data_IF_961212110998
#
_entry.id   IF_961212110998
#
_cell.length_a   1.000
_cell.length_b   1.000
_cell.length_c   1.000
_cell.angle_alpha   90.00
_cell.angle_beta   90.00
_cell.angle_gamma   90.00
#
_symmetry.space_group_name_H-M   'P 1'
#
loop_
_entity.id
_entity.type
_entity.pdbx_description
1 polymer ?
#
# COMPACT_ATOMS: atom_id res chain seq x y z
N UNK A 1 3.46 48.84 -20.29
CA UNK A 1 1.89 48.07 -19.88
C UNK A 1 1.37 47.58 -21.38
N UNK A 2 1.34 46.72 -21.08
CA UNK A 2 1.14 45.42 -22.25
C UNK A 2 -0.26 44.65 -21.77
N UNK A 3 -1.34 44.70 -22.50
CA UNK A 3 -2.87 44.37 -22.33
C UNK A 3 -2.59 42.94 -22.89
N UNK A 4 -2.44 41.52 -22.39
CA UNK A 4 -2.46 40.60 -23.42
C UNK A 4 -3.84 40.00 -23.02
N UNK A 5 -4.80 40.36 -23.85
CA UNK A 5 -5.95 39.82 -24.39
C UNK A 5 -5.97 38.19 -24.05
N UNK A 6 -6.56 38.06 -22.97
CA UNK A 6 -7.15 36.50 -23.36
C UNK A 6 -8.06 36.08 -23.78
N UNK A 7 -8.18 35.06 -24.47
CA UNK A 7 -9.46 34.99 -25.44
C UNK A 7 -10.10 33.91 -24.81
N UNK A 8 -11.84 34.11 -24.41
CA UNK A 8 -12.70 33.59 -23.93
C UNK A 8 -12.58 31.73 -24.83
N UNK A 9 -12.98 31.10 -23.98
CA UNK A 9 -12.80 29.66 -24.30
C UNK A 9 -14.21 29.42 -24.55
N UNK A 10 -14.77 29.07 -26.05
CA UNK A 10 -15.50 28.92 -26.69
C UNK A 10 -15.77 27.72 -26.00
N UNK A 11 -17.57 27.00 -25.70
CA UNK A 11 -18.04 26.05 -25.67
C UNK A 11 -18.15 25.07 -27.05
N UNK A 12 -17.34 24.25 -27.09
CA UNK A 12 -17.41 23.57 -28.28
C UNK A 12 -18.89 23.09 -28.66
N UNK A 13 -19.59 23.81 -29.52
CA UNK A 13 -21.00 23.62 -30.56
C UNK A 13 -20.95 21.88 -30.70
N UNK A 14 -21.33 20.96 -29.59
CA UNK A 14 -22.01 19.73 -29.99
C UNK A 14 -22.80 19.37 -31.04
N UNK A 15 -23.24 19.25 -31.89
CA UNK A 15 -24.51 18.92 -32.96
C UNK A 15 -24.61 17.35 -32.19
N UNK A 16 -25.77 17.28 -31.61
CA UNK A 16 -26.30 15.73 -31.72
C UNK A 16 -27.45 14.93 -32.29
N UNK A 17 -27.76 15.93 -32.94
CA UNK A 17 -28.79 15.97 -34.06
C UNK A 17 -27.79 14.87 -35.07
N UNK A 18 -26.78 15.54 -35.54
CA UNK A 18 -25.88 14.80 -36.41
C UNK A 18 -25.25 13.41 -36.04
N UNK A 19 -25.19 13.23 -34.89
CA UNK A 19 -24.79 11.60 -34.37
C UNK A 19 -25.72 10.43 -34.62
N UNK A 20 -26.54 10.65 -35.04
CA UNK A 20 -27.81 9.64 -35.03
C UNK A 20 -28.44 9.68 -36.37
N UNK A 21 -27.46 10.20 -36.81
CA UNK A 21 -28.25 10.56 -38.70
C UNK A 21 -27.53 9.42 -39.33
N UNK A 22 -27.85 7.90 -38.94
CA UNK A 22 -27.00 6.73 -39.66
C UNK A 22 -27.68 5.74 -40.24
N UNK A 23 -28.32 5.56 -41.41
CA UNK A 23 -29.29 4.93 -41.67
C UNK A 23 -28.56 3.67 -42.06
N UNK A 24 -27.43 3.22 -41.42
CA UNK A 24 -26.70 1.93 -41.22
C UNK A 24 -27.58 0.98 -40.15
N UNK A 25 -27.02 -0.26 -40.42
CA UNK A 25 -28.01 -1.66 -39.89
C UNK A 25 -26.85 -1.14 -38.03
N UNK A 26 -28.00 -1.32 -37.17
CA UNK A 26 -27.15 -1.36 -35.75
C UNK A 26 -26.02 -2.74 -35.85
N UNK A 27 -24.62 -1.98 -35.48
CA UNK A 27 -23.54 -2.26 -35.27
C UNK A 27 -23.56 -3.32 -34.35
N UNK A 28 -23.49 -4.43 -35.09
CA UNK A 28 -23.44 -5.56 -33.67
C UNK A 28 -22.16 -5.82 -32.54
N UNK A 29 -22.49 -5.17 -31.38
CA UNK A 29 -21.06 -5.24 -30.26
C UNK A 29 -21.16 -6.55 -29.67
N UNK A 30 -19.73 -7.17 -29.94
CA UNK A 30 -19.55 -8.48 -29.06
C UNK A 30 -18.52 -8.01 -28.17
N UNK A 31 -19.78 -8.20 -27.15
CA UNK A 31 -19.07 -7.63 -25.30
C UNK A 31 -17.97 -8.91 -24.91
N UNK A 32 -16.89 -8.29 -25.22
CA UNK A 32 -15.96 -9.14 -24.88
C UNK A 32 -15.79 -8.89 -23.50
N UNK A 33 -16.33 -9.73 -22.14
CA UNK A 33 -15.93 -9.19 -21.34
C UNK A 33 -14.87 -9.20 -20.57
N UNK A 34 -13.99 -8.36 -20.91
CA UNK A 34 -12.59 -8.50 -20.30
C UNK A 34 -12.84 -8.49 -18.66
N UNK A 35 -12.63 -9.79 -18.09
CA UNK A 35 -12.89 -10.06 -16.82
C UNK A 35 -11.28 -9.46 -15.94
N UNK A 36 -10.57 -8.53 -17.10
CA UNK A 36 -9.07 -7.69 -15.71
C UNK A 36 -9.90 -6.49 -15.31
N UNK A 37 -11.30 -6.49 -14.78
CA UNK A 37 -11.23 -5.67 -13.45
C UNK A 37 -10.34 -6.07 -12.61
N UNK A 38 -9.17 -6.13 -12.19
CA UNK A 38 -8.62 -6.38 -10.75
C UNK A 38 -9.16 -6.19 -10.10
N UNK A 39 -9.98 -7.07 -9.61
CA UNK A 39 -10.96 -6.76 -8.24
C UNK A 39 -9.62 -5.49 -7.40
N UNK A 40 -10.79 -4.62 -7.17
CA UNK A 40 -10.36 -3.75 -5.96
C UNK A 40 -9.97 -4.15 -4.51
N UNK A 41 -9.27 -5.48 -4.68
CA UNK A 41 -8.65 -6.09 -3.61
C UNK A 41 -7.43 -4.77 -3.61
N UNK A 42 -7.74 -3.22 -3.15
CA UNK A 42 -6.29 -2.56 -2.77
C UNK A 42 -5.81 -3.67 -1.75
N UNK A 43 -4.29 -3.87 -2.66
CA UNK A 43 -3.53 -4.34 -2.09
C UNK A 43 -3.24 -3.52 -0.70
N UNK A 44 -3.42 -3.99 0.28
CA UNK A 44 -3.71 -3.61 1.67
C UNK A 44 -2.50 -3.71 1.97
N UNK A 45 -1.43 -4.41 1.42
CA UNK A 45 0.02 -4.59 2.41
C UNK A 45 0.95 -3.49 1.65
N UNK A 46 0.56 -2.71 0.37
CA UNK A 46 1.40 -1.78 0.23
C UNK A 46 1.22 -0.47 0.84
N UNK A 47 0.10 -0.46 1.16
CA UNK A 47 -0.53 0.84 2.44
C UNK A 47 -0.26 0.94 4.01
N UNK A 48 0.74 2.06 3.68
CA UNK A 48 1.26 2.18 5.20
C UNK A 48 0.11 2.09 6.47
N UNK A 49 0.41 1.90 7.97
CA UNK A 49 -0.41 1.35 8.82
C UNK A 49 -0.84 2.82 8.79
N UNK A 50 -0.65 3.99 8.70
CA UNK A 50 -1.00 5.64 9.62
C UNK A 50 -2.22 5.51 8.77
N UNK A 51 -1.79 5.24 7.12
CA UNK A 51 -2.61 5.57 5.88
C UNK A 51 -3.94 4.79 6.07
N UNK A 52 -3.73 3.39 6.27
CA UNK A 52 -4.47 2.55 6.63
C UNK A 52 -5.60 2.57 7.95
N UNK A 53 -5.33 3.39 8.59
CA UNK A 53 -5.72 4.19 10.09
C UNK A 53 -6.93 5.47 9.29
N UNK A 54 -6.25 5.87 8.89
CA UNK A 54 -6.77 7.36 8.25
C UNK A 54 -7.61 6.89 7.66
N UNK A 55 -8.30 5.74 6.83
CA UNK A 55 -9.11 5.45 5.54
C UNK A 55 -9.84 4.46 6.51
N UNK A 56 -9.80 3.24 7.45
CA UNK A 56 -10.35 2.91 8.47
C UNK A 56 -11.37 4.44 9.39
N UNK A 57 -10.85 5.27 9.84
CA UNK A 57 -11.57 6.31 9.90
C UNK A 57 -12.28 7.14 9.35
N UNK A 58 -12.13 7.41 8.38
CA UNK A 58 -13.22 7.71 6.98
C UNK A 58 -13.99 7.33 6.30
N UNK A 59 -13.69 6.09 6.10
CA UNK A 59 -14.92 5.04 5.85
C UNK A 59 -15.77 4.66 7.02
N UNK A 60 -15.66 4.92 8.35
CA UNK A 60 -16.42 4.95 9.64
C UNK A 60 -17.23 5.86 9.72
N UNK A 61 -16.87 7.23 9.33
CA UNK A 61 -17.22 8.66 9.36
C UNK A 61 -18.58 8.34 8.14
N UNK A 62 -17.96 7.80 6.82
CA UNK A 62 -18.82 8.04 5.72
C UNK A 62 -20.44 6.92 6.24
N UNK A 63 -19.80 5.51 6.79
CA UNK A 63 -20.94 4.99 6.90
C UNK A 63 -21.86 5.58 8.40
N UNK A 64 -21.78 6.28 8.95
CA UNK A 64 -22.07 6.98 10.47
C UNK A 64 -22.86 8.00 9.59
N UNK A 65 -22.48 8.62 8.33
CA UNK A 65 -23.44 9.74 7.57
C UNK A 65 -24.52 9.29 6.42
N UNK A 66 -23.55 7.93 6.09
CA UNK A 66 -24.71 7.81 4.29
C UNK A 66 -24.98 6.38 5.13
N UNK A 67 -24.68 5.53 5.67
CA UNK A 67 -25.02 3.71 5.68
C UNK A 67 -26.33 3.61 5.51
N UNK A 68 -27.03 4.14 6.45
CA UNK A 68 -28.34 4.10 6.29
C UNK A 68 -29.33 4.69 4.95
N UNK A 69 -28.80 5.42 4.38
CA UNK A 69 -29.23 5.50 2.76
C UNK A 69 -28.63 4.96 1.88
N UNK A 70 -27.51 4.04 2.24
CA UNK A 70 -27.44 2.99 0.90
C UNK A 70 -28.49 2.05 0.64
N UNK A 71 -28.60 1.45 -0.63
CA UNK A 71 -28.93 0.17 -0.95
C UNK A 71 -28.72 -0.76 -0.08
N UNK A 72 -27.58 -0.99 0.20
CA UNK A 72 -27.41 -2.02 1.14
C UNK A 72 -26.62 -1.80 2.31
N UNK A 73 -27.73 -0.83 2.58
CA UNK A 73 -27.33 -0.53 4.31
C UNK A 73 -26.18 -0.12 4.92
N UNK A 74 -25.20 -0.55 4.10
CA UNK A 74 -23.51 0.04 3.93
C UNK A 74 -22.73 -1.51 4.48
N UNK A 75 -23.23 -2.48 4.06
CA UNK A 75 -22.88 -3.82 4.24
C UNK A 75 -21.41 -4.11 3.35
N UNK A 76 -21.41 -3.44 2.60
CA UNK A 76 -20.47 -3.28 1.80
C UNK A 76 -19.37 -2.37 2.31
N UNK A 77 -19.22 -1.50 2.82
CA UNK A 77 -18.58 -0.65 3.90
C UNK A 77 -18.21 -1.26 4.84
N UNK A 78 -19.34 -1.97 5.58
CA UNK A 78 -18.89 -2.50 7.12
C UNK A 78 -17.53 -3.76 6.49
N UNK A 79 -18.28 -4.65 5.61
CA UNK A 79 -17.03 -5.38 5.08
C UNK A 79 -15.60 -4.91 4.40
N UNK A 80 -15.38 -3.81 4.19
CA UNK A 80 -13.87 -3.27 4.09
C UNK A 80 -13.58 -2.55 5.32
N UNK A 81 -14.47 -2.18 5.94
CA UNK A 81 -13.79 -1.61 7.02
C UNK A 81 -13.09 -2.39 8.17
N UNK A 82 -13.56 -4.23 7.90
CA UNK A 82 -13.67 -5.35 8.56
C UNK A 82 -12.03 -5.87 7.64
N UNK A 83 -12.23 -5.73 6.78
CA UNK A 83 -10.77 -6.66 5.78
C UNK A 83 -9.92 -5.85 6.08
N UNK A 84 -9.89 -4.11 6.49
CA UNK A 84 -8.77 -2.96 6.70
C UNK A 84 -8.35 -3.40 8.04
N UNK A 85 -9.21 -3.60 9.57
CA UNK A 85 -8.55 -3.59 10.90
C UNK A 85 -8.15 -4.92 10.56
N UNK A 86 -8.41 -6.18 10.16
CA UNK A 86 -8.01 -7.64 10.49
C UNK A 86 -6.34 -7.55 9.52
N UNK A 87 -6.36 -6.60 8.65
CA UNK A 87 -4.64 -6.21 8.36
C UNK A 87 -4.04 -5.86 8.69
N UNK A 88 -4.45 -4.38 9.96
CA UNK A 88 -3.64 -4.02 10.91
C UNK A 88 -3.35 -4.89 12.08
N UNK A 89 -4.37 -5.48 12.20
CA UNK A 89 -4.54 -6.96 13.61
C UNK A 89 -2.79 -7.87 13.35
N UNK A 90 -3.00 -8.11 11.95
CA UNK A 90 -2.32 -9.12 11.57
C UNK A 90 -0.94 -8.67 12.03
N UNK A 91 -0.51 -7.26 11.13
CA UNK A 91 0.83 -6.50 11.16
C UNK A 91 1.47 -6.24 12.74
N UNK A 92 0.19 -5.95 14.03
CA UNK A 92 0.67 -5.55 15.15
C UNK A 92 1.18 -7.55 15.43
N UNK A 93 0.52 -8.42 15.27
CA UNK A 93 0.70 -9.60 15.85
C UNK A 93 1.83 -10.05 14.77
N UNK A 94 2.68 -9.47 13.74
CA UNK A 94 3.48 -10.13 13.36
C UNK A 94 4.84 -9.47 13.92
N UNK A 95 4.56 -7.63 14.26
CA UNK A 95 5.72 -7.45 14.73
C UNK A 95 5.71 -7.85 16.25
N UNK A 96 4.73 -8.16 16.96
CA UNK A 96 4.99 -8.64 18.64
C UNK A 96 5.90 -9.84 18.60
N UNK A 97 5.68 -10.92 16.94
CA UNK A 97 6.28 -12.13 17.11
C UNK A 97 7.59 -11.67 17.28
N UNK A 98 7.81 -11.16 16.14
CA UNK A 98 9.58 -10.66 15.93
C UNK A 98 10.13 -10.25 17.10
N UNK A 99 9.62 -9.33 17.76
CA UNK A 99 9.99 -8.71 18.98
C UNK A 99 10.11 -9.76 20.09
N UNK A 100 9.62 -10.82 20.23
CA UNK A 100 9.48 -12.10 21.12
C UNK A 100 10.84 -13.05 20.58
N UNK A 101 11.15 -13.12 19.44
CA UNK A 101 12.22 -13.80 18.64
C UNK A 101 13.52 -13.05 18.47
N UNK A 102 13.55 -11.83 18.53
CA UNK A 102 14.56 -10.79 18.70
C UNK A 102 15.08 -11.08 20.27
N UNK A 103 14.21 -11.18 21.07
CA UNK A 103 14.84 -11.18 22.74
C UNK A 103 15.52 -12.47 22.96
N UNK A 104 15.20 -13.42 21.80
CA UNK A 104 15.77 -14.98 22.37
C UNK A 104 17.39 -15.00 20.89
N UNK A 105 17.22 -14.23 20.59
CA UNK A 105 18.76 -14.12 19.51
C UNK A 105 20.10 -14.38 20.82
N UNK A 106 20.82 -14.89 21.17
CA UNK A 106 22.36 -15.17 21.43
C UNK A 106 22.70 -14.44 20.45
N UNK A 107 23.35 -13.19 21.49
CA UNK A 107 24.57 -12.47 21.19
C UNK A 107 25.60 -13.32 19.80
N UNK A 108 25.86 -12.85 18.79
CA UNK A 108 27.34 -13.93 18.20
C UNK A 108 28.17 -13.86 19.14
N UNK A 109 28.14 -15.42 19.40
CA UNK A 109 29.15 -15.03 20.81
C UNK A 109 30.55 -14.68 20.40
N UNK A 110 31.17 -13.72 20.81
CA UNK A 110 32.18 -12.83 20.40
C UNK A 110 33.29 -14.72 20.52
N UNK A 111 33.96 -14.72 19.16
CA UNK A 111 34.85 -15.55 19.11
C UNK A 111 36.03 -15.36 19.93
N UNK A 112 35.80 -15.79 21.58
CA UNK A 112 36.97 -15.72 22.63
C UNK A 112 38.33 -16.20 21.51
N UNK A 113 39.26 -15.46 21.06
CA UNK A 113 40.29 -15.71 21.05
C UNK A 113 41.27 -15.87 22.08
N UNK A 114 40.69 -17.00 22.67
CA UNK A 114 41.18 -17.08 24.15
C UNK A 114 42.82 -17.39 23.21
N UNK A 115 44.13 -16.93 23.10
CA UNK A 115 45.48 -17.77 23.51
C UNK A 115 45.82 -18.57 24.18
N UNK A 116 46.03 -19.69 24.34
CA UNK A 116 46.30 -20.39 25.12
C UNK A 116 47.92 -20.48 24.98
N UNK A 117 48.19 -20.02 26.78
CA UNK A 117 49.83 -20.03 26.51
C UNK A 117 50.43 -21.40 26.72
N UNK A 118 50.93 -21.87 25.73
CA UNK A 118 51.86 -22.67 25.61
C UNK A 118 52.84 -22.28 26.19
N UNK A 119 54.20 -22.52 26.63
CA UNK A 119 55.24 -22.33 26.52
C UNK A 119 56.02 -22.77 25.76
N UNK A 120 56.32 -21.51 25.00
CA UNK A 120 58.04 -21.77 23.68
C UNK A 120 58.72 -20.54 24.41
N UNK A 121 60.20 -21.36 24.82
CA UNK A 121 61.19 -20.09 24.89
C UNK A 121 61.50 -19.09 24.50
N UNK A 122 61.18 -17.89 24.64
CA UNK A 122 61.72 -16.75 24.18
C UNK A 122 63.16 -16.48 24.37
N UNK A 123 63.51 -16.96 23.59
CA UNK A 123 65.10 -16.25 23.19
C UNK A 123 65.34 -14.82 22.42
N UNK A 124 65.72 -13.75 23.18
CA UNK A 124 65.89 -12.41 22.48
C UNK A 124 67.24 -12.45 22.10
N UNK A 125 67.39 -12.51 20.75
CA UNK A 125 68.65 -11.88 20.01
C UNK A 125 68.56 -10.33 20.33
N UNK A 126 69.35 -9.78 21.41
CA UNK A 126 70.60 -8.59 21.03
C UNK A 126 70.46 -7.65 20.03
N UNK A 127 69.87 -6.30 21.11
CA UNK A 127 70.45 -5.20 20.58
C UNK A 127 71.82 -5.20 20.17
N UNK A 128 72.70 -4.79 18.89
CA UNK A 128 73.37 -4.34 18.00
C UNK A 128 73.01 -2.96 17.17
N UNK A 129 72.92 -1.93 17.84
CA UNK A 129 74.20 -0.55 17.70
C UNK A 129 73.91 -0.35 16.25
#
# INVERSE_FOLDING_TARGET
>A
MEEERQQPQVPLSIDWDQQFQHDSPPREFVIVSSSSMASDQDDLSAIPDHKLKESIQSMKRTLDVTGKNLPDKGAKLRATIDRSQKELSRRELLRLRQEVDGDQKPQPAQTTSSSSVTKGRFIPPFVLR
#
